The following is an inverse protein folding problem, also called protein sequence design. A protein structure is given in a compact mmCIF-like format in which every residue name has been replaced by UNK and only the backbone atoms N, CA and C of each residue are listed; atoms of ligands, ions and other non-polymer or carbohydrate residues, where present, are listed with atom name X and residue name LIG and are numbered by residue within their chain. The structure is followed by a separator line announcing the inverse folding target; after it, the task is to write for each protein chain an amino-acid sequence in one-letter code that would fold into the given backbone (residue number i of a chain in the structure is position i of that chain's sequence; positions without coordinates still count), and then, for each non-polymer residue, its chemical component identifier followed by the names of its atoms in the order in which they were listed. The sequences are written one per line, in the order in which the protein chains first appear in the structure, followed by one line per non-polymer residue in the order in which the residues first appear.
data_IF_286752251493
#
_entry.id   IF_286752251493
#
_cell.length_a   1.000
_cell.length_b   1.000
_cell.length_c   1.000
_cell.angle_alpha   90.00
_cell.angle_beta   90.00
_cell.angle_gamma   90.00
#
_symmetry.space_group_name_H-M   'P 1'
#
loop_
_entity.id
_entity.type
_entity.pdbx_description
1 polymer ?
#
# COMPACT_ATOMS: atom_id res chain seq x y z
N UNK A 1 15.73 -1.21 -34.00
CA UNK A 1 15.81 -0.28 -34.49
C UNK A 1 14.19 0.07 -34.69
N UNK A 2 13.59 1.19 -33.47
CA UNK A 2 12.36 1.93 -33.85
C UNK A 2 13.02 3.30 -33.28
N UNK A 3 13.33 4.65 -33.82
CA UNK A 3 13.77 5.64 -33.44
C UNK A 3 12.64 6.38 -32.81
N UNK A 4 12.50 7.24 -31.50
CA UNK A 4 10.96 8.29 -31.19
C UNK A 4 12.04 9.32 -31.40
N UNK A 5 11.26 10.41 -31.83
CA UNK A 5 12.03 11.52 -32.36
C UNK A 5 11.24 12.34 -31.03
N UNK A 6 12.33 13.47 -30.41
CA UNK A 6 12.27 14.43 -29.58
C UNK A 6 10.94 15.88 -30.01
N UNK A 7 9.80 15.93 -29.18
CA UNK A 7 10.28 18.11 -29.26
C UNK A 7 10.54 18.32 -27.79
N UNK A 8 11.28 19.16 -28.31
CA UNK A 8 11.41 20.55 -27.24
C UNK A 8 10.59 20.97 -26.40
N UNK A 9 10.30 21.08 -24.88
CA UNK A 9 9.72 22.46 -24.67
C UNK A 9 10.73 22.67 -23.15
N UNK A 10 10.70 24.15 -23.59
CA UNK A 10 11.36 24.50 -22.74
C UNK A 10 10.53 25.29 -21.25
N UNK A 11 10.69 24.91 -20.14
CA UNK A 11 10.06 25.53 -19.20
C UNK A 11 11.20 25.80 -17.89
N UNK A 12 11.54 26.46 -17.49
CA UNK A 12 12.12 27.66 -16.26
C UNK A 12 11.68 26.65 -14.80
N UNK A 13 12.29 25.80 -14.19
CA UNK A 13 11.95 26.23 -12.48
C UNK A 13 13.59 25.37 -11.74
N UNK A 14 14.23 26.13 -11.10
CA UNK A 14 14.70 25.83 -9.79
C UNK A 14 14.40 26.76 -8.90
N UNK A 15 13.54 27.44 -8.37
CA UNK A 15 13.66 28.17 -6.90
C UNK A 15 14.26 27.64 -5.93
N UNK A 16 15.24 27.77 -5.35
CA UNK A 16 16.19 27.32 -4.34
C UNK A 16 15.80 28.25 -2.75
N UNK A 17 15.29 27.81 -2.46
CA UNK A 17 14.49 28.30 -0.90
C UNK A 17 15.88 29.21 0.18
N UNK A 18 15.31 30.64 0.19
CA UNK A 18 15.49 31.44 1.51
C UNK A 18 17.01 31.64 1.64
N UNK A 19 17.32 32.98 2.17
CA UNK A 19 16.64 34.34 2.93
C UNK A 19 16.63 35.32 2.64
N UNK A 20 15.72 36.04 1.84
CA UNK A 20 16.12 37.83 1.45
C UNK A 20 15.79 38.99 3.22
N UNK A 21 16.65 38.87 3.70
CA UNK A 21 16.90 39.97 4.94
C UNK A 21 15.81 41.37 4.55
N UNK A 22 14.91 41.68 4.76
CA UNK A 22 13.81 42.72 5.02
C UNK A 22 13.85 43.50 6.53
N UNK A 23 14.74 44.93 6.07
CA UNK A 23 14.53 46.13 7.06
C UNK A 23 13.37 46.32 7.90
N UNK A 24 13.28 46.64 9.09
CA UNK A 24 12.23 47.06 9.86
C UNK A 24 11.94 48.20 9.30
N UNK A 25 10.55 48.20 8.75
CA UNK A 25 9.89 50.11 8.37
C UNK A 25 10.29 50.75 9.83
N UNK A 26 10.76 52.17 9.46
CA UNK A 26 10.76 52.98 10.75
C UNK A 26 9.50 53.21 11.46
N UNK A 27 9.47 53.42 12.46
CA UNK A 27 8.71 53.53 13.25
C UNK A 27 8.62 55.33 12.99
N UNK A 28 7.10 56.13 13.07
CA UNK A 28 7.16 57.40 13.32
C UNK A 28 7.16 58.14 14.84
N UNK A 29 8.41 57.86 15.28
CA UNK A 29 8.36 58.50 16.49
C UNK A 29 8.03 59.70 16.05
N UNK A 30 7.29 60.56 16.94
CA UNK A 30 6.89 61.90 18.01
C UNK A 30 6.85 62.98 17.21
N UNK A 31 5.58 63.67 17.83
CA UNK A 31 5.56 64.58 17.44
C UNK A 31 4.29 65.69 16.33
N UNK A 32 3.26 65.28 16.31
CA UNK A 32 2.09 65.93 16.21
C UNK A 32 1.63 66.27 17.32
N UNK A 33 0.95 67.91 17.71
CA UNK A 33 -0.11 68.02 18.98
C UNK A 33 -1.59 67.62 18.55
N UNK A 34 -1.55 66.70 19.16
CA UNK A 34 -3.16 66.11 19.21
C UNK A 34 -3.78 67.47 19.40
N UNK A 35 -4.43 68.25 18.41
CA UNK A 35 -5.60 69.45 18.84
C UNK A 35 -6.51 68.63 19.33
N UNK A 36 -6.82 69.50 20.64
CA UNK A 36 -7.99 69.02 21.51
C UNK A 36 -9.24 69.50 20.78
N UNK A 37 -10.21 69.03 20.45
CA UNK A 37 -11.76 69.39 20.08
C UNK A 37 -11.73 71.00 20.47
N UNK A 38 -12.00 72.00 19.65
CA UNK A 38 -12.30 73.54 20.88
C UNK A 38 -13.95 73.33 21.02
N UNK A 39 -14.13 73.51 22.25
CA UNK A 39 -15.40 74.07 22.72
C UNK A 39 -16.22 73.38 23.61
N UNK A 40 -14.93 72.67 24.95
CA UNK A 40 -15.20 72.63 26.03
C UNK A 40 -14.50 72.46 27.33
N UNK A 41 -14.51 73.68 27.53
CA UNK A 41 -13.98 74.25 28.92
C UNK A 41 -14.71 75.37 29.12
N UNK A 42 -15.46 76.07 29.19
CA UNK A 42 -16.40 76.63 30.45
C UNK A 42 -17.58 76.54 30.31
N UNK A 43 -18.05 76.45 31.90
CA UNK A 43 -19.14 77.19 32.33
C UNK A 43 -19.55 76.10 33.69
N UNK A 44 -18.70 76.37 34.58
CA UNK A 44 -19.78 75.82 35.55
C UNK A 44 -21.15 76.67 36.33
N UNK A 45 -21.89 76.45 36.52
CA UNK A 45 -23.10 77.05 37.30
C UNK A 45 -24.24 76.01 37.67
N UNK A 46 -24.49 76.04 38.75
CA UNK A 46 -25.74 75.62 39.86
C UNK A 46 -26.11 74.48 39.39
N UNK A 47 -26.33 74.13 41.14
CA UNK A 47 -27.00 73.30 41.69
C UNK A 47 -27.84 73.71 41.62
N UNK A 48 -29.02 72.62 40.84
CA UNK A 48 -30.68 72.94 41.16
C UNK A 48 -31.31 71.65 41.69
N UNK A 49 -31.66 71.61 42.74
CA UNK A 49 -32.95 70.53 43.47
C UNK A 49 -33.67 69.58 43.22
N UNK A 50 -33.10 68.51 43.68
CA UNK A 50 -33.69 67.14 43.18
C UNK A 50 -35.24 67.24 43.19
N UNK A 51 -35.57 67.32 42.27
CA UNK A 51 -37.30 66.81 42.11
C UNK A 51 -37.41 65.06 42.03
N UNK A 52 -38.52 64.76 43.20
CA UNK A 52 -38.22 63.24 43.37
C UNK A 52 -39.46 62.20 41.98
N UNK A 53 -39.60 63.16 41.28
CA UNK A 53 -40.80 62.93 40.91
C UNK A 53 -40.22 61.81 38.77
N UNK A 54 -38.79 61.95 38.75
CA UNK A 54 -38.49 61.95 37.25
C UNK A 54 -37.84 60.22 37.35
N UNK A 55 -38.54 59.63 39.27
CA UNK A 55 -36.88 58.48 39.16
C UNK A 55 -37.83 57.34 38.16
N UNK A 56 -38.78 57.16 37.79
CA UNK A 56 -39.47 55.88 37.52
C UNK A 56 -38.68 55.57 35.91
N UNK A 57 -38.53 56.43 34.90
CA UNK A 57 -38.24 56.13 33.92
C UNK A 57 -36.43 55.64 34.04
N UNK A 58 -36.08 56.04 35.23
CA UNK A 58 -34.45 56.25 34.80
C UNK A 58 -34.74 54.57 35.42
N UNK A 59 -35.10 54.62 36.50
CA UNK A 59 -35.49 52.58 37.12
C UNK A 59 -35.48 51.85 35.99
N UNK A 60 -36.82 52.11 34.95
CA UNK A 60 -37.42 51.41 33.89
C UNK A 60 -35.89 51.21 32.68
N UNK A 61 -35.13 52.41 32.91
CA UNK A 61 -33.94 52.28 31.94
C UNK A 61 -33.14 51.68 32.41
N UNK A 62 -32.49 51.57 33.61
CA UNK A 62 -31.30 50.56 34.07
C UNK A 62 -31.69 49.07 34.11
N UNK A 63 -33.06 49.12 34.33
CA UNK A 63 -33.83 47.31 34.11
C UNK A 63 -33.73 47.04 32.93
N UNK A 64 -34.19 47.25 32.02
CA UNK A 64 -33.84 47.46 30.53
C UNK A 64 -32.27 47.30 30.30
N UNK A 65 -31.66 47.91 30.39
CA UNK A 65 -29.97 47.82 30.56
C UNK A 65 -29.28 46.21 31.11
N UNK A 66 -29.92 45.53 32.47
CA UNK A 66 -30.01 44.96 33.11
C UNK A 66 -30.25 44.33 32.30
N UNK A 67 -31.58 43.32 31.83
CA UNK A 67 -31.99 42.71 30.97
C UNK A 67 -31.28 42.63 30.01
N UNK A 68 -30.69 43.51 29.06
CA UNK A 68 -30.18 43.55 27.99
C UNK A 68 -28.69 42.61 28.25
N UNK A 69 -28.02 43.20 29.04
CA UNK A 69 -26.84 42.31 29.95
C UNK A 69 -27.11 40.93 30.11
N UNK A 70 -28.23 40.45 30.20
CA UNK A 70 -28.24 38.86 30.47
C UNK A 70 -28.99 38.33 29.23
N UNK A 71 -29.17 38.94 28.57
CA UNK A 71 -29.44 38.24 26.90
C UNK A 71 -28.21 38.46 26.17
N UNK A 72 -27.10 39.10 26.40
CA UNK A 72 -26.25 39.14 25.82
C UNK A 72 -25.28 38.13 26.51
N UNK A 73 -25.25 37.93 27.73
CA UNK A 73 -24.16 36.99 28.66
C UNK A 73 -24.77 35.53 27.66
N UNK A 74 -26.01 35.37 28.14
CA UNK A 74 -26.87 33.59 27.72
C UNK A 74 -26.36 33.31 26.13
N UNK A 75 -26.51 34.72 25.48
CA UNK A 75 -26.18 34.59 23.89
C UNK A 75 -24.50 33.80 23.44
N UNK A 76 -23.64 34.66 24.46
CA UNK A 76 -22.50 34.22 24.34
C UNK A 76 -22.52 33.54 24.79
N UNK A 77 -22.87 32.92 25.92
CA UNK A 77 -22.63 31.39 26.49
C UNK A 77 -22.92 30.43 25.46
N UNK A 78 -23.86 30.62 24.88
CA UNK A 78 -24.68 29.34 23.78
C UNK A 78 -23.82 29.54 22.63
N UNK A 79 -22.99 30.80 22.12
CA UNK A 79 -21.76 31.04 21.03
C UNK A 79 -20.46 30.32 21.34
N UNK A 80 -20.06 29.70 22.44
CA UNK A 80 -18.86 29.63 23.29
C UNK A 80 -19.44 27.96 23.58
N UNK A 81 -20.56 27.47 23.68
CA UNK A 81 -20.52 26.10 23.91
C UNK A 81 -20.87 25.59 22.43
N UNK A 82 -21.11 26.30 21.11
CA UNK A 82 -21.79 25.81 20.15
C UNK A 82 -20.45 25.71 19.37
N UNK A 83 -19.52 26.53 20.11
CA UNK A 83 -17.75 26.72 19.55
C UNK A 83 -17.57 25.40 20.22
N UNK A 84 -17.43 25.21 21.02
CA UNK A 84 -16.67 23.76 21.34
C UNK A 84 -17.09 22.78 21.20
N UNK A 85 -18.30 22.91 20.62
CA UNK A 85 -18.74 21.39 19.79
C UNK A 85 -18.56 20.98 18.31
N UNK A 86 -18.21 22.12 18.26
CA UNK A 86 -17.60 22.30 16.49
C UNK A 86 -15.96 22.14 16.83
N UNK A 87 -15.49 22.27 17.46
CA UNK A 87 -14.38 21.76 18.02
C UNK A 87 -13.81 20.63 18.24
N UNK A 88 -14.47 19.97 19.06
CA UNK A 88 -14.63 18.59 19.24
C UNK A 88 -15.08 17.95 18.08
N UNK A 89 -16.02 18.48 17.44
CA UNK A 89 -16.50 17.24 16.21
C UNK A 89 -15.62 17.68 15.15
N UNK A 90 -14.56 18.59 14.74
CA UNK A 90 -13.68 18.77 14.35
C UNK A 90 -12.00 18.17 14.67
N UNK A 91 -12.21 17.72 15.69
CA UNK A 91 -10.99 16.70 16.43
C UNK A 91 -11.17 15.49 16.11
N UNK A 92 -12.77 14.80 16.48
CA UNK A 92 -12.90 13.40 16.36
C UNK A 92 -13.01 13.29 14.86
N UNK A 93 -13.11 14.22 14.22
CA UNK A 93 -12.98 14.09 12.19
C UNK A 93 -11.53 13.76 12.01
N UNK A 94 -10.49 14.64 12.71
CA UNK A 94 -9.40 14.46 12.42
C UNK A 94 -8.57 13.43 12.79
N UNK A 95 -8.71 13.11 13.83
CA UNK A 95 -8.50 11.18 14.28
C UNK A 95 -9.11 10.40 13.36
N UNK A 96 -10.33 10.19 13.34
CA UNK A 96 -10.63 9.02 12.42
C UNK A 96 -10.14 9.18 11.04
N UNK A 97 -9.93 10.45 10.76
CA UNK A 97 -9.38 10.27 9.41
C UNK A 97 -7.59 9.66 9.40
N UNK A 98 -6.96 10.05 10.56
CA UNK A 98 -5.81 9.75 10.78
C UNK A 98 -5.51 8.46 11.12
N UNK A 99 -6.70 7.62 11.47
CA UNK A 99 -6.61 6.11 11.57
C UNK A 99 -7.18 5.77 10.24
N UNK A 100 -7.87 6.37 9.59
CA UNK A 100 -8.48 5.43 8.31
C UNK A 100 -7.01 5.65 7.59
N UNK A 101 -6.46 6.59 7.53
CA UNK A 101 -5.05 6.74 6.86
C UNK A 101 -4.19 4.99 7.12
N UNK A 102 -3.80 5.25 8.19
CA UNK A 102 -3.01 4.21 9.17
C UNK A 102 -3.37 2.68 8.56
N UNK A 103 -4.71 2.54 8.65
CA UNK A 103 -5.62 1.42 8.25
C UNK A 103 -5.74 1.05 6.80
N UNK A 104 -5.97 2.23 6.15
CA UNK A 104 -5.50 1.88 4.91
C UNK A 104 -4.09 1.58 4.28
N UNK A 105 -2.91 2.44 4.68
CA UNK A 105 -1.91 2.10 4.83
C UNK A 105 -0.86 0.32 4.80
N UNK A 106 -2.11 -0.04 6.11
CA UNK A 106 -1.13 -1.13 6.79
C UNK A 106 -2.21 -2.22 5.97
N UNK A 107 -2.93 -2.06 5.41
CA UNK A 107 -3.80 -2.65 4.43
C UNK A 107 -3.26 -3.39 2.75
N UNK A 108 -2.99 -1.70 2.42
CA UNK A 108 -1.80 -2.00 1.35
C UNK A 108 -0.85 -2.56 1.70
N UNK A 109 0.23 -2.43 2.28
CA UNK A 109 1.21 -3.27 3.50
C UNK A 109 1.30 -4.71 3.30
N UNK A 110 -0.27 -4.92 4.17
CA UNK A 110 -0.08 -6.62 3.75
C UNK A 110 -0.19 -7.47 2.47
N UNK A 111 -1.59 -6.89 1.31
CA UNK A 111 -1.46 -6.81 -0.36
C UNK A 111 -0.57 -6.93 -0.49
N UNK A 112 0.74 -6.15 -0.26
CA UNK A 112 1.95 -6.11 -0.94
C UNK A 112 2.63 -7.77 -0.75
N UNK A 113 2.87 -7.77 0.63
CA UNK A 113 3.28 -8.88 1.44
C UNK A 113 3.21 -10.24 0.79
N UNK A 114 1.51 -10.39 0.65
CA UNK A 114 0.82 -11.74 -0.15
C UNK A 114 1.18 -11.40 -1.46
N UNK A 115 1.38 -10.33 -2.04
CA UNK A 115 1.47 -11.12 -3.79
C UNK A 115 2.70 -11.42 -3.90
N UNK A 116 3.63 -10.64 -2.94
CA UNK A 116 5.26 -11.11 -2.67
C UNK A 116 5.33 -12.73 -2.88
N UNK A 117 4.75 -12.69 -2.03
CA UNK A 117 4.13 -14.20 -1.18
C UNK A 117 4.11 -15.40 -2.49
N UNK A 118 2.57 -14.99 -2.54
CA UNK A 118 2.14 -15.78 -4.30
C UNK A 118 3.51 -15.98 -5.29
N UNK A 119 3.54 -14.42 -5.94
CA UNK A 119 5.17 -14.85 -6.58
C UNK A 119 6.08 -15.69 -6.60
N UNK A 120 6.42 -15.52 -5.51
CA UNK A 120 7.45 -16.83 -4.91
C UNK A 120 7.23 -18.22 -4.98
N UNK A 121 5.74 -18.22 -4.71
CA UNK A 121 5.04 -19.84 -5.14
C UNK A 121 4.87 -19.88 -6.58
N UNK A 122 4.17 -18.76 -7.00
CA UNK A 122 3.98 -19.17 -8.40
C UNK A 122 5.25 -19.74 -9.04
N UNK A 123 6.30 -18.83 -9.00
CA UNK A 123 7.49 -19.07 -9.35
C UNK A 123 8.07 -20.73 -8.89
N UNK A 124 8.26 -21.66 -7.58
CA UNK A 124 8.57 -22.67 -7.78
C UNK A 124 7.79 -23.73 -7.81
N UNK A 125 6.72 -23.50 -7.89
CA UNK A 125 5.29 -24.23 -8.91
C UNK A 125 6.12 -24.56 -10.39
N UNK A 126 6.08 -23.27 -11.13
CA UNK A 126 6.85 -23.62 -12.88
C UNK A 126 8.06 -24.42 -12.70
N UNK A 127 8.95 -24.05 -11.93
CA UNK A 127 10.37 -24.82 -11.56
C UNK A 127 9.59 -26.26 -11.20
N UNK A 128 9.16 -27.03 -10.18
CA UNK A 128 8.54 -27.71 -10.65
C UNK A 128 7.79 -28.48 -11.73
N UNK A 129 6.57 -27.83 -12.23
CA UNK A 129 6.35 -28.24 -13.44
C UNK A 129 7.30 -28.08 -14.66
N UNK A 130 8.01 -27.72 -14.36
CA UNK A 130 9.16 -27.66 -16.01
C UNK A 130 9.59 -29.28 -15.39
N UNK A 131 10.38 -29.02 -14.17
CA UNK A 131 10.97 -30.54 -14.10
C UNK A 131 9.96 -31.99 -14.59
N UNK A 132 8.77 -31.73 -13.99
CA UNK A 132 7.96 -32.87 -14.48
C UNK A 132 7.66 -32.91 -15.55
N UNK A 133 7.59 -32.09 -16.37
CA UNK A 133 7.45 -32.27 -17.68
C UNK A 133 8.72 -32.83 -18.63
N UNK A 134 9.99 -32.69 -18.36
CA UNK A 134 10.77 -33.13 -19.05
C UNK A 134 11.63 -33.99 -18.24
N UNK A 135 10.81 -34.38 -16.79
CA UNK A 135 11.02 -36.23 -16.97
C UNK A 135 9.75 -36.99 -17.74
N UNK A 136 8.92 -36.33 -17.55
CA UNK A 136 7.43 -37.00 -18.40
C UNK A 136 8.13 -36.78 -19.82
N UNK A 137 8.80 -36.56 -20.50
CA UNK A 137 9.07 -36.11 -21.82
C UNK A 137 10.31 -37.38 -21.92
N UNK A 138 11.64 -37.31 -21.10
CA UNK A 138 12.29 -37.98 -20.99
C UNK A 138 11.59 -39.50 -21.11
N UNK A 139 10.92 -39.79 -19.94
CA UNK A 139 10.03 -41.43 -19.67
C UNK A 139 9.59 -41.76 -21.42
N UNK A 140 8.65 -40.89 -22.17
CA UNK A 140 8.41 -41.10 -23.23
C UNK A 140 9.39 -41.45 -24.03
N UNK A 141 10.16 -40.77 -24.18
CA UNK A 141 11.35 -40.87 -25.22
C UNK A 141 12.19 -43.04 -24.82
N UNK A 142 12.47 -42.99 -23.57
CA UNK A 142 13.02 -43.65 -23.24
C UNK A 142 12.00 -45.06 -23.33
N UNK A 143 10.57 -45.03 -23.37
CA UNK A 143 9.74 -45.54 -23.80
C UNK A 143 9.69 -45.83 -25.23
N UNK A 144 9.96 -45.10 -26.21
CA UNK A 144 9.70 -45.24 -27.34
C UNK A 144 10.77 -45.66 -28.02
N UNK A 145 12.07 -46.06 -27.37
CA UNK A 145 13.57 -46.62 -27.40
C UNK A 145 13.18 -48.05 -27.16
N UNK A 146 12.29 -48.29 -25.73
CA UNK A 146 12.14 -49.69 -25.37
C UNK A 146 11.62 -50.32 -26.19
N UNK A 147 10.37 -50.01 -27.30
CA UNK A 147 9.64 -50.44 -27.76
C UNK A 147 9.83 -50.31 -29.21
N UNK A 148 11.24 -49.95 -29.57
CA UNK A 148 11.58 -49.73 -30.84
C UNK A 148 12.33 -51.28 -31.55
N UNK A 149 11.81 -51.89 -32.88
CA UNK A 149 11.94 -52.71 -33.60
C UNK A 149 13.02 -52.89 -34.01
N UNK A 150 14.32 -53.61 -33.19
CA UNK A 150 15.20 -53.41 -33.90
C UNK A 150 15.90 -53.93 -35.20
N UNK A 151 14.46 -55.09 -35.64
CA UNK A 151 15.16 -55.63 -37.19
C UNK A 151 14.27 -53.94 -38.58
N UNK A 152 13.94 -53.14 -37.66
CA UNK A 152 13.27 -52.13 -38.68
C UNK A 152 14.41 -51.38 -38.95
N UNK A 153 16.11 -51.11 -38.39
CA UNK A 153 17.03 -50.49 -38.56
C UNK A 153 18.40 -51.01 -39.31
N UNK A 154 19.10 -50.28 -39.76
CA UNK A 154 20.98 -50.67 -40.33
C UNK A 154 21.30 -51.24 -38.85
N UNK A 155 22.43 -52.40 -39.48
CA UNK A 155 23.21 -52.74 -38.08
C UNK A 155 23.74 -51.64 -37.05
N UNK A 156 24.42 -51.12 -37.41
CA UNK A 156 24.68 -49.96 -36.70
C UNK A 156 24.21 -49.06 -35.59
N UNK A 157 23.02 -49.18 -36.22
CA UNK A 157 21.75 -48.06 -35.58
C UNK A 157 21.23 -49.32 -34.39
N UNK A 158 20.96 -51.16 -35.09
CA UNK A 158 20.96 -51.55 -33.82
C UNK A 158 21.39 -51.31 -32.97
N UNK A 159 22.91 -51.98 -32.88
CA UNK A 159 23.73 -51.93 -31.98
C UNK A 159 23.69 -50.54 -31.05
N UNK A 160 23.42 -49.00 -31.17
CA UNK A 160 23.12 -47.97 -30.78
C UNK A 160 21.43 -48.51 -30.00
N UNK A 161 20.89 -48.70 -30.54
CA UNK A 161 19.60 -48.73 -29.98
C UNK A 161 19.65 -50.20 -28.85
N UNK A 162 20.23 -51.28 -29.02
CA UNK A 162 20.31 -52.32 -27.65
C UNK A 162 20.82 -51.66 -27.03
N UNK A 163 21.89 -50.90 -27.40
CA UNK A 163 23.09 -50.20 -26.02
C UNK A 163 21.86 -49.38 -25.22
N UNK A 164 21.04 -48.40 -25.40
CA UNK A 164 20.25 -47.77 -24.65
C UNK A 164 19.27 -48.70 -24.56
N UNK A 165 18.61 -49.28 -24.81
CA UNK A 165 17.73 -50.09 -24.34
C UNK A 165 18.00 -51.13 -22.69
N UNK A 166 19.74 -51.16 -22.80
CA UNK A 166 20.82 -51.76 -21.36
C UNK A 166 20.37 -50.61 -21.09
N UNK A 167 21.11 -49.67 -21.40
CA UNK A 167 21.45 -48.00 -20.44
C UNK A 167 19.81 -48.08 -19.51
N UNK A 168 18.87 -48.15 -20.28
CA UNK A 168 17.42 -47.55 -19.58
C UNK A 168 17.08 -48.91 -18.46
N UNK A 169 17.11 -49.89 -18.55
CA UNK A 169 17.02 -50.62 -18.09
C UNK A 169 17.46 -50.52 -16.72
N UNK A 170 19.43 -50.83 -16.87
CA UNK A 170 20.07 -50.14 -15.58
C UNK A 170 19.79 -49.28 -14.93
N UNK A 171 19.36 -48.32 -15.56
CA UNK A 171 18.89 -46.76 -14.77
C UNK A 171 17.66 -47.40 -13.78
N UNK A 172 16.91 -47.88 -14.79
CA UNK A 172 15.50 -48.39 -13.78
C UNK A 172 15.71 -49.83 -12.52
N UNK A 173 16.93 -49.98 -12.36
CA UNK A 173 17.49 -51.11 -11.68
C UNK A 173 17.62 -52.49 -11.99
N UNK A 174 16.90 -52.77 -13.40
CA UNK A 174 17.21 -54.07 -13.49
C UNK A 174 18.51 -54.10 -14.55
N UNK A 175 19.14 -55.42 -13.92
CA UNK A 175 19.95 -55.47 -14.88
C UNK A 175 20.23 -56.99 -15.87
N UNK A 176 20.48 -56.73 -16.91
CA UNK A 176 19.75 -57.44 -18.03
C UNK A 176 20.78 -58.86 -18.06
N UNK A 177 21.90 -58.77 -17.70
CA UNK A 177 22.92 -59.65 -17.35
C UNK A 177 22.59 -60.98 -16.45
N UNK A 178 22.10 -60.53 -15.69
CA UNK A 178 21.17 -61.51 -14.46
C UNK A 178 20.35 -61.87 -14.81
N UNK A 179 19.48 -61.31 -15.44
CA UNK A 179 18.28 -62.00 -15.88
C UNK A 179 18.28 -63.29 -17.32
N UNK A 180 19.05 -62.88 -18.27
CA UNK A 180 19.53 -63.97 -18.95
C UNK A 180 19.96 -65.19 -18.40
N UNK A 181 21.06 -65.19 -17.57
CA UNK A 181 21.69 -65.84 -16.22
C UNK A 181 20.16 -66.86 -15.50
N UNK A 182 19.71 -66.41 -15.44
CA UNK A 182 18.11 -67.11 -14.49
C UNK A 182 17.04 -67.77 -15.50
N UNK A 183 17.49 -67.10 -16.71
CA UNK A 183 16.51 -67.48 -18.17
C UNK A 183 16.99 -68.90 -18.50
N UNK A 184 18.24 -69.18 -18.44
CA UNK A 184 19.07 -70.33 -18.99
C UNK A 184 18.91 -71.50 -17.91
N UNK A 185 18.28 -71.36 -16.82
CA UNK A 185 18.56 -72.44 -15.71
C UNK A 185 17.19 -73.61 -16.22
N UNK A 186 16.43 -72.90 -16.93
CA UNK A 186 14.55 -73.92 -16.70
C UNK A 186 14.58 -74.86 -17.97
N UNK A 187 16.12 -75.60 -18.62
CA UNK A 187 15.72 -76.51 -20.02
C UNK A 187 16.77 -77.50 -18.97
N UNK A 188 16.85 -77.91 -18.39
CA UNK A 188 17.41 -79.57 -18.41
C UNK A 188 16.69 -80.55 -17.28
N UNK A 189 16.61 -81.59 -17.99
CA UNK A 189 15.93 -82.88 -17.61
C UNK A 189 14.40 -83.02 -17.10
N UNK A 190 14.59 -83.76 -18.55
CA UNK A 190 13.65 -85.26 -18.49
C UNK A 190 13.64 -85.43 -19.89
N UNK A 191 14.52 -86.55 -19.96
CA UNK A 191 14.63 -87.70 -20.58
C UNK A 191 14.43 -88.84 -19.69
N UNK A 192 12.93 -89.51 -19.70
CA UNK A 192 13.13 -90.82 -19.33
C UNK A 192 13.73 -91.93 -20.12
N UNK A 193 15.06 -92.74 -19.83
CA UNK A 193 15.56 -94.02 -20.31
C UNK A 193 15.06 -95.03 -19.76
N UNK A 194 14.45 -96.03 -20.84
CA UNK A 194 14.63 -97.47 -20.50
C UNK A 194 13.12 -97.90 -20.49
N UNK A 195 12.82 -98.89 -21.08
CA UNK A 195 12.59 -99.97 -20.83
C UNK A 195 11.68 -100.85 -19.99
N UNK A 196 10.45 -101.30 -20.37
CA UNK A 196 10.46 -102.52 -20.54
C UNK A 196 8.43 -102.76 -21.13
#
# INVERSE_FOLDING_TARGET
MFECSKPKQTDKDNQATQPLNTPPAPIPTGGAPIERPEGRDSVKKRRTSVEESSSSVAVEMLEKIHVRGQQMDELEAKQKEELIDIERAKFDLQQKALFAKIEHGNKKLELQREISRDKKEISREQIKLQRDIMETTRFQTEAQIMFTDLNSWQPAVRFWITKKQRDILIKEGINPDEVESASGASTQQQQPSGDK
#
